data_IF_452757139513
#
_entry.id   IF_452757139513
#
_cell.length_a   1.000
_cell.length_b   1.000
_cell.length_c   1.000
_cell.angle_alpha   90.00
_cell.angle_beta   90.00
_cell.angle_gamma   90.00
#
_symmetry.space_group_name_H-M   'P 1'
#
loop_
_entity.id
_entity.type
_entity.pdbx_description
1 polymer ?
#
# COMPACT_ATOMS: atom_id res chain seq x y z
N UNK A 1 -6.15 -0.02 -27.12
CA UNK A 1 -5.56 0.91 -26.36
C UNK A 1 -4.55 -0.59 -25.30
N UNK A 2 -3.10 -0.66 -25.92
CA UNK A 2 -2.72 -1.98 -25.80
C UNK A 2 -1.80 -1.39 -24.36
N UNK A 3 -1.86 -1.96 -22.99
CA UNK A 3 -1.03 -1.99 -22.23
C UNK A 3 0.43 -1.70 -22.70
N UNK A 4 1.34 -0.70 -22.48
CA UNK A 4 2.68 -1.11 -22.45
C UNK A 4 3.19 -1.96 -21.86
N UNK A 5 3.95 -3.02 -22.74
CA UNK A 5 4.39 -4.06 -22.23
C UNK A 5 6.10 -3.60 -21.41
N UNK A 6 5.75 -4.50 -19.94
CA UNK A 6 6.73 -3.61 -18.66
C UNK A 6 8.14 -4.74 -19.36
N UNK A 7 8.89 -3.87 -19.53
CA UNK A 7 10.32 -4.87 -20.01
C UNK A 7 11.00 -5.20 -18.74
N UNK A 8 10.27 -6.25 -18.74
CA UNK A 8 11.27 -7.68 -17.45
C UNK A 8 12.86 -7.23 -17.90
N UNK A 9 13.44 -7.18 -18.60
CA UNK A 9 14.41 -7.89 -19.30
C UNK A 9 15.70 -6.38 -18.97
N UNK A 10 14.87 -5.01 -18.77
CA UNK A 10 15.94 -4.17 -18.82
C UNK A 10 16.40 -3.78 -17.11
N UNK A 11 15.02 -4.23 -16.56
CA UNK A 11 15.37 -4.36 -14.51
C UNK A 11 16.34 -5.72 -14.06
N UNK A 12 16.56 -6.94 -15.15
CA UNK A 12 17.16 -8.10 -14.62
C UNK A 12 18.58 -8.10 -14.84
N UNK A 13 19.17 -6.80 -15.67
CA UNK A 13 20.16 -7.13 -15.90
C UNK A 13 21.05 -5.48 -14.80
N UNK A 14 20.34 -4.56 -14.92
CA UNK A 14 20.59 -3.50 -13.68
C UNK A 14 20.55 -4.85 -12.43
N UNK A 15 19.47 -4.99 -11.79
CA UNK A 15 19.30 -6.27 -10.64
C UNK A 15 20.26 -6.86 -10.42
N UNK A 16 21.23 -7.61 -11.67
CA UNK A 16 22.00 -8.62 -11.34
C UNK A 16 23.17 -7.55 -11.46
N UNK A 17 23.80 -6.14 -12.19
CA UNK A 17 24.58 -5.90 -11.91
C UNK A 17 24.81 -5.03 -10.77
N UNK A 18 24.04 -4.79 -9.80
CA UNK A 18 23.50 -4.16 -8.68
C UNK A 18 24.04 -5.50 -7.61
N UNK A 19 23.22 -6.60 -7.54
CA UNK A 19 24.02 -7.57 -6.81
C UNK A 19 25.48 -8.07 -7.14
N UNK A 20 26.17 -7.85 -8.30
CA UNK A 20 27.44 -8.03 -8.34
C UNK A 20 28.18 -7.39 -7.88
N UNK A 21 28.00 -5.97 -8.02
CA UNK A 21 28.78 -4.61 -7.24
C UNK A 21 28.75 -4.68 -5.77
N UNK A 22 27.73 -5.20 -5.30
CA UNK A 22 26.76 -5.21 -3.76
C UNK A 22 27.31 -6.58 -3.07
N UNK A 23 27.61 -7.74 -3.95
CA UNK A 23 27.97 -8.64 -2.95
C UNK A 23 29.05 -9.37 -3.02
N UNK A 24 29.41 -8.97 -4.42
CA UNK A 24 30.46 -10.00 -4.99
C UNK A 24 32.15 -8.98 -4.34
N UNK A 25 33.11 -9.90 -3.73
CA UNK A 25 33.85 -9.02 -3.48
C UNK A 25 35.08 -8.38 -4.08
N UNK A 26 35.30 -7.17 -4.37
CA UNK A 26 36.20 -6.65 -5.39
C UNK A 26 37.76 -6.88 -4.65
N UNK A 27 38.75 -7.88 -5.21
CA UNK A 27 40.05 -7.79 -5.16
C UNK A 27 40.69 -6.54 -6.21
N UNK A 28 41.53 -5.73 -5.19
CA UNK A 28 42.33 -5.23 -6.03
C UNK A 28 43.80 -5.10 -5.69
N UNK A 29 44.29 -5.73 -6.57
CA UNK A 29 45.77 -6.22 -7.35
C UNK A 29 46.56 -5.31 -7.02
N UNK A 30 46.71 -3.98 -7.03
CA UNK A 30 47.22 -3.14 -7.87
C UNK A 30 47.32 -2.00 -6.38
N UNK A 31 47.32 -1.84 -4.83
CA UNK A 31 47.50 -1.50 -3.62
C UNK A 31 48.65 -1.80 -3.51
N UNK A 32 49.47 0.19 -2.96
CA UNK A 32 50.50 0.51 -2.28
C UNK A 32 50.55 -0.12 -1.11
N UNK A 33 51.80 -0.33 -0.88
CA UNK A 33 51.63 -0.94 1.07
C UNK A 33 51.00 0.04 2.20
N UNK A 34 50.77 -0.07 3.16
CA UNK A 34 49.87 0.58 3.98
C UNK A 34 51.35 1.70 4.87
N UNK A 35 52.09 2.28 4.36
CA UNK A 35 53.16 3.16 4.99
C UNK A 35 53.63 3.68 3.55
N UNK A 36 53.44 3.46 2.31
CA UNK A 36 54.10 3.86 1.04
C UNK A 36 53.47 5.28 1.00
N UNK A 37 53.88 6.53 0.64
CA UNK A 37 53.44 7.39 0.39
C UNK A 37 52.85 7.88 -0.68
N UNK A 38 51.70 9.38 -1.17
CA UNK A 38 51.05 9.16 -2.09
C UNK A 38 51.66 9.59 -3.43
N UNK A 39 51.34 8.55 -4.12
CA UNK A 39 51.65 8.34 -5.50
C UNK A 39 50.74 9.34 -6.56
N UNK A 40 51.28 9.88 -7.34
CA UNK A 40 50.67 10.88 -8.57
C UNK A 40 49.55 10.22 -9.18
N UNK A 41 48.58 8.85 -8.86
CA UNK A 41 47.68 8.78 -9.41
C UNK A 41 46.71 8.31 -8.01
N UNK A 42 47.05 8.52 -7.44
CA UNK A 42 46.07 7.99 -6.03
C UNK A 42 44.97 9.47 -5.83
N UNK A 43 45.37 10.36 -6.42
CA UNK A 43 44.09 11.34 -6.16
C UNK A 43 42.91 11.01 -7.06
N UNK A 44 43.34 10.06 -8.44
CA UNK A 44 42.40 10.19 -9.27
C UNK A 44 41.60 8.83 -8.85
N UNK A 45 42.45 7.78 -8.05
CA UNK A 45 41.65 6.91 -7.75
C UNK A 45 40.62 7.22 -6.20
N UNK A 46 40.62 8.17 -5.46
CA UNK A 46 39.97 8.55 -4.22
C UNK A 46 38.61 9.42 -5.56
N UNK A 47 39.13 10.16 -6.40
CA UNK A 47 38.03 10.90 -7.35
C UNK A 47 36.72 9.53 -7.36
N UNK A 48 37.42 8.73 -8.45
CA UNK A 48 36.67 7.80 -8.49
C UNK A 48 35.75 6.99 -7.69
N UNK A 49 36.32 6.25 -6.52
CA UNK A 49 36.01 6.06 -5.47
C UNK A 49 35.20 6.98 -5.26
N UNK A 50 34.77 8.14 -4.94
CA UNK A 50 34.36 8.85 -3.83
C UNK A 50 33.17 8.88 -4.68
N UNK A 51 33.23 9.11 -6.35
CA UNK A 51 31.85 9.31 -7.28
C UNK A 51 31.31 8.18 -7.04
N UNK A 52 31.80 6.77 -7.27
CA UNK A 52 30.88 5.65 -6.94
C UNK A 52 30.55 5.51 -5.63
N UNK A 53 30.86 6.09 -4.67
CA UNK A 53 29.95 5.88 -3.20
C UNK A 53 28.96 7.15 -2.72
N UNK A 54 29.22 8.12 -3.54
CA UNK A 54 28.13 9.40 -3.61
C UNK A 54 27.10 8.41 -4.72
N UNK A 55 27.07 8.09 -5.93
CA UNK A 55 26.01 7.50 -6.41
C UNK A 55 25.17 6.13 -6.24
N UNK A 56 26.19 5.15 -5.42
CA UNK A 56 25.64 4.77 -4.44
C UNK A 56 24.62 5.01 -3.26
N UNK A 57 25.13 5.76 -2.19
CA UNK A 57 24.04 6.47 -1.30
C UNK A 57 23.02 7.10 -2.28
N UNK A 58 23.16 8.14 -3.37
CA UNK A 58 21.78 8.70 -3.95
C UNK A 58 21.10 7.87 -4.27
N UNK A 59 21.16 6.50 -4.57
CA UNK A 59 20.55 5.74 -5.04
C UNK A 59 19.81 4.38 -4.21
N UNK A 60 20.34 4.75 -3.11
CA UNK A 60 19.83 4.19 -1.76
C UNK A 60 19.03 4.79 -0.96
N UNK A 61 18.99 6.51 -1.29
CA UNK A 61 18.07 7.54 -0.90
C UNK A 61 16.36 7.16 -1.66
N UNK A 62 16.98 7.22 -3.14
CA UNK A 62 16.00 7.11 -4.19
C UNK A 62 15.51 6.24 -3.83
N UNK A 63 15.56 4.45 -3.79
CA UNK A 63 15.29 3.71 -3.74
C UNK A 63 14.32 3.44 -1.90
N UNK A 64 14.78 4.01 -0.79
CA UNK A 64 14.22 4.29 0.00
C UNK A 64 13.19 5.04 -0.03
N UNK A 65 13.27 6.26 -0.51
CA UNK A 65 11.80 7.28 -1.03
C UNK A 65 11.18 6.58 -1.88
N UNK A 66 11.27 5.58 -2.26
CA UNK A 66 9.93 5.07 -3.61
C UNK A 66 9.43 3.85 -2.66
N UNK A 67 9.99 3.26 -1.78
CA UNK A 67 9.75 2.17 -0.72
C UNK A 67 8.48 2.68 0.23
N UNK A 68 9.28 3.90 0.88
CA UNK A 68 8.35 4.65 1.70
C UNK A 68 6.89 5.43 1.17
N UNK A 69 7.01 5.52 -0.07
CA UNK A 69 5.61 6.45 -0.62
C UNK A 69 4.50 5.56 -1.11
N UNK A 70 5.27 4.25 -1.54
CA UNK A 70 4.24 2.80 -1.84
C UNK A 70 4.11 2.28 -0.74
N UNK A 71 4.35 2.98 0.59
CA UNK A 71 3.94 2.07 1.93
C UNK A 71 2.75 3.17 2.52
N UNK A 72 3.07 4.60 2.13
CA UNK A 72 1.97 5.20 2.68
C UNK A 72 0.88 5.01 1.67
N UNK A 73 1.57 5.46 0.54
CA UNK A 73 -0.07 5.11 -0.38
C UNK A 73 -1.13 4.00 -0.26
N UNK A 74 -0.10 3.18 0.09
CA UNK A 74 -0.78 1.79 0.23
C UNK A 74 -1.87 1.44 1.25
N UNK A 75 -1.59 1.98 2.52
CA UNK A 75 -1.55 2.08 3.64
C UNK A 75 -3.19 3.29 4.20
N UNK A 76 -2.58 4.43 3.06
CA UNK A 76 -3.87 4.94 2.80
C UNK A 76 -5.48 4.37 2.01
N UNK A 77 -4.71 3.69 0.92
CA UNK A 77 -5.69 2.83 0.22
C UNK A 77 -6.14 1.86 1.50
N UNK A 78 -5.47 1.16 1.91
CA UNK A 78 -6.33 0.13 2.51
C UNK A 78 -7.07 0.68 3.53
N UNK A 79 -6.86 1.89 4.53
CA UNK A 79 -7.37 2.16 5.39
C UNK A 79 -8.80 2.97 4.38
N UNK A 80 -8.92 3.56 3.61
CA UNK A 80 -10.21 4.02 2.69
C UNK A 80 -11.14 3.13 2.26
N UNK A 81 -10.62 1.57 1.68
CA UNK A 81 -11.11 0.43 2.18
C UNK A 81 -11.97 -0.05 3.01
N UNK A 82 -11.23 -0.44 3.86
CA UNK A 82 -11.82 -0.89 5.42
C UNK A 82 -12.79 0.32 5.96
N UNK A 83 -13.00 1.40 5.82
CA UNK A 83 -14.03 2.25 5.97
C UNK A 83 -15.20 1.83 5.19
N UNK A 84 -14.68 1.99 3.86
CA UNK A 84 -16.05 1.88 3.47
C UNK A 84 -16.94 0.31 3.24
N UNK A 85 -15.49 -0.67 3.77
CA UNK A 85 -16.39 -2.09 4.46
C UNK A 85 -16.98 -2.02 5.63
N UNK A 86 -16.35 -1.35 6.66
CA UNK A 86 -17.17 -0.98 7.38
C UNK A 86 -18.96 -0.48 7.67
N UNK A 87 -18.48 0.48 6.58
CA UNK A 87 -19.86 1.22 6.41
C UNK A 87 -20.94 0.41 5.67
N UNK A 88 -20.16 -0.07 4.62
CA UNK A 88 -21.23 -1.32 4.18
C UNK A 88 -21.75 -2.30 4.49
N UNK A 89 -20.75 -2.99 5.87
CA UNK A 89 -20.73 -4.26 6.69
C UNK A 89 -22.17 -3.42 7.50
N UNK A 90 -21.85 -2.25 8.46
CA UNK A 90 -23.26 -1.76 9.48
C UNK A 90 -24.51 -1.70 8.33
N UNK A 91 -24.18 -1.38 7.41
CA UNK A 91 -25.63 -1.40 6.52
C UNK A 91 -26.27 -2.63 6.16
N UNK A 92 -25.26 -3.37 5.74
CA UNK A 92 -25.59 -4.85 5.17
C UNK A 92 -26.25 -5.26 6.62
N UNK A 93 -25.99 -5.15 7.79
CA UNK A 93 -26.60 -5.66 9.43
C UNK A 93 -27.69 -5.44 9.40
N UNK A 94 -27.98 -3.96 9.58
CA UNK A 94 -29.35 -3.67 9.59
C UNK A 94 -30.19 -3.72 8.69
N UNK A 95 -29.63 -4.29 7.45
CA UNK A 95 -31.26 -4.92 6.67
C UNK A 95 -31.05 -6.64 6.36
N UNK A 96 -30.18 -6.96 6.53
CA UNK A 96 -30.69 -8.28 7.68
C UNK A 96 -31.50 -8.47 8.59
N UNK A 97 -30.89 -8.08 10.01
CA UNK A 97 -31.94 -7.65 10.69
C UNK A 97 -33.13 -7.57 10.68
N UNK A 98 -33.53 -6.41 9.83
CA UNK A 98 -34.99 -5.89 9.16
C UNK A 98 -35.81 -7.02 8.42
N UNK A 99 -35.01 -7.93 7.41
CA UNK A 99 -35.08 -9.10 6.71
C UNK A 99 -35.61 -10.09 7.73
N UNK A 100 -35.06 -10.44 8.52
CA UNK A 100 -35.16 -11.39 10.17
C UNK A 100 -36.69 -11.27 10.47
N UNK A 101 -36.69 -9.88 11.11
CA UNK A 101 -37.83 -9.42 11.72
C UNK A 101 -39.13 -9.53 10.96
N UNK A 102 -38.85 -9.05 9.70
CA UNK A 102 -39.90 -9.35 8.38
C UNK A 102 -40.82 -10.55 7.98
N UNK A 103 -39.96 -11.42 8.44
CA UNK A 103 -39.79 -12.96 7.78
C UNK A 103 -40.30 -13.61 9.29
N UNK A 104 -39.81 -13.18 10.79
CA UNK A 104 -40.34 -13.90 11.82
C UNK A 104 -42.09 -13.24 11.98
N UNK A 105 -42.26 -12.05 11.45
CA UNK A 105 -43.81 -11.17 11.31
C UNK A 105 -44.22 -11.95 10.53
N UNK A 106 -44.16 -12.34 9.35
CA UNK A 106 -44.77 -13.28 8.67
C UNK A 106 -45.02 -14.84 9.41
N UNK A 107 -44.43 -15.34 9.46
CA UNK A 107 -44.50 -16.33 9.71
C UNK A 107 -45.29 -16.50 11.19
N UNK A 108 -45.12 -15.51 11.97
CA UNK A 108 -46.60 -15.73 13.39
C UNK A 108 -47.42 -15.26 12.72
N UNK A 109 -47.85 -14.56 11.59
CA UNK A 109 -49.21 -13.70 11.11
C UNK A 109 -49.86 -14.97 10.26
N UNK A 110 -48.53 -15.95 9.85
CA UNK A 110 -49.21 -17.34 9.57
C UNK A 110 -49.45 -17.97 10.00
N UNK A 111 -49.13 -18.69 11.38
CA UNK A 111 -49.63 -19.30 12.65
C UNK A 111 -50.77 -18.63 12.92
N UNK A 112 -51.16 -17.58 13.02
CA UNK A 112 -52.24 -17.23 13.99
C UNK A 112 -53.22 -16.72 12.98
N UNK A 113 -54.52 -17.76 13.32
CA UNK A 113 -55.40 -17.61 11.87
C UNK A 113 -55.75 -15.51 11.71
N UNK A 114 -56.19 -15.88 10.42
CA UNK A 114 -56.14 -14.45 10.22
C UNK A 114 -57.53 -13.62 11.31
N UNK A 115 -57.32 -12.57 11.16
CA UNK A 115 -58.14 -11.32 11.47
C UNK A 115 -57.49 -10.48 11.41
N UNK A 116 -57.72 -9.19 11.15
CA UNK A 116 -57.45 -7.84 10.82
C UNK A 116 -57.12 -7.26 11.47
N UNK A 117 -55.64 -6.80 11.49
CA UNK A 117 -55.12 -5.19 12.37
C UNK A 117 -54.52 -4.59 11.65
N UNK A 118 -54.70 -3.76 10.67
CA UNK A 118 -54.23 -2.50 9.90
C UNK A 118 -53.59 -1.45 11.11
N UNK A 119 -52.69 -1.66 11.68
CA UNK A 119 -52.08 -1.04 12.96
C UNK A 119 -51.11 -0.38 12.27
N UNK A 120 -50.90 0.63 12.06
CA UNK A 120 -50.40 1.79 11.88
C UNK A 120 -49.08 1.72 12.79
N UNK A 121 -47.62 1.34 12.06
CA UNK A 121 -46.43 1.40 12.93
C UNK A 121 -45.54 2.48 12.45
N UNK A 122 -46.42 3.53 12.56
CA UNK A 122 -45.37 4.66 13.39
C UNK A 122 -44.66 4.54 14.14
N UNK A 123 -43.03 4.86 13.29
CA UNK A 123 -41.99 4.76 14.54
C UNK A 123 -40.63 5.60 14.08
N UNK A 124 -41.18 6.43 13.57
CA UNK A 124 -39.56 7.72 13.92
C UNK A 124 -38.36 6.86 14.23
N UNK A 125 -37.42 7.42 13.84
CA UNK A 125 -37.10 8.97 13.27
C UNK A 125 -35.66 8.87 12.75
N UNK A 126 -35.08 10.03 12.21
CA UNK A 126 -33.76 10.48 12.00
C UNK A 126 -32.81 9.40 12.07
N UNK A 127 -31.44 8.99 11.19
CA UNK A 127 -30.51 9.18 12.09
C UNK A 127 -29.39 10.07 10.81
N UNK A 128 -29.18 11.15 10.92
CA UNK A 128 -28.27 12.05 10.10
C UNK A 128 -27.29 11.66 10.22
N UNK A 129 -26.15 10.68 8.99
CA UNK A 129 -25.06 10.86 8.78
C UNK A 129 -24.84 11.89 7.65
N UNK A 130 -25.24 13.23 7.71
CA UNK A 130 -24.18 14.24 6.75
C UNK A 130 -23.12 14.19 7.67
N UNK A 131 -22.20 13.41 7.51
CA UNK A 131 -20.47 13.69 7.37
C UNK A 131 -20.19 13.97 5.72
N UNK A 132 -20.24 15.13 5.56
CA UNK A 132 -19.68 15.62 4.95
C UNK A 132 -17.48 15.76 5.47
N UNK A 133 -16.96 14.67 5.08
CA UNK A 133 -15.57 14.76 5.01
C UNK A 133 -15.60 15.24 3.42
N UNK A 134 -15.40 16.53 3.12
CA UNK A 134 -14.45 17.64 2.91
C UNK A 134 -12.60 17.01 3.51
N UNK A 135 -11.93 16.31 2.53
CA UNK A 135 -10.86 16.17 3.18
C UNK A 135 -9.96 17.08 1.86
N UNK A 136 -9.70 18.46 2.14
CA UNK A 136 -8.87 19.24 1.37
C UNK A 136 -7.12 18.30 0.89
#
# INVERSE_FOLDING_TARGET
YEKPAFKEEEEDLEVKLRRIIENVPVRVSNTSGSSAGSGSGDFHQYRQMRRKEQDRLARMDVDYQKRKEITEFNMRREERLKAAEERTAKKRLKRQKKKQRKKEKKMKSSAEGGENKKEESSDDEADSEHEEATVE
#
